data_IF_947312565976
#
_entry.id   IF_947312565976
#
_cell.length_a   1.000
_cell.length_b   1.000
_cell.length_c   1.000
_cell.angle_alpha   90.00
_cell.angle_beta   90.00
_cell.angle_gamma   90.00
#
_symmetry.space_group_name_H-M   'P 1'
#
loop_
_entity.id
_entity.type
_entity.pdbx_description
1 polymer ?
#
# COMPACT_ATOMS: atom_id res chain seq x y z
N UNK A 1 -9.56 -15.17 -16.47
CA UNK A 1 -8.51 -14.29 -16.69
C UNK A 1 -9.26 -12.58 -16.95
N UNK A 2 -9.48 -11.72 -16.75
CA UNK A 2 -10.06 -10.56 -17.18
C UNK A 2 -8.91 -9.48 -16.45
N UNK A 3 -8.91 -8.49 -17.30
CA UNK A 3 -7.73 -7.79 -17.13
C UNK A 3 -8.47 -6.14 -17.38
N UNK A 4 -9.75 -5.92 -17.26
CA UNK A 4 -11.06 -5.23 -17.83
C UNK A 4 -10.49 -3.72 -16.82
N UNK A 5 -9.79 -3.69 -15.63
CA UNK A 5 -9.33 -2.66 -15.09
C UNK A 5 -8.54 -1.65 -15.58
N UNK A 6 -7.42 -2.47 -16.44
CA UNK A 6 -6.52 -1.51 -16.60
C UNK A 6 -7.07 -0.64 -18.31
N UNK A 7 -6.72 0.55 -17.92
CA UNK A 7 -7.01 1.53 -18.85
C UNK A 7 -5.76 1.46 -19.89
N UNK A 8 -4.68 1.11 -19.79
CA UNK A 8 -3.80 0.40 -20.76
C UNK A 8 -3.49 -1.27 -21.02
N UNK A 9 -2.70 -1.33 -22.60
CA UNK A 9 -2.99 -2.32 -22.90
C UNK A 9 -1.84 -3.19 -21.92
N UNK A 10 -2.41 -4.19 -21.34
CA UNK A 10 -0.86 -4.76 -20.34
C UNK A 10 -0.30 -5.31 -21.54
N UNK A 11 1.37 -5.81 -21.73
CA UNK A 11 2.01 -6.32 -22.52
C UNK A 11 1.93 -7.75 -22.22
N UNK A 12 2.10 -8.25 -23.69
CA UNK A 12 1.41 -9.93 -23.68
C UNK A 12 2.53 -10.46 -23.05
N UNK A 13 3.94 -10.27 -22.56
CA UNK A 13 4.99 -11.18 -21.98
C UNK A 13 4.62 -10.81 -20.10
N UNK A 14 3.95 -10.23 -20.06
CA UNK A 14 3.23 -10.06 -18.67
C UNK A 14 2.93 -11.21 -18.06
N UNK A 15 3.26 -12.06 -16.71
CA UNK A 15 2.21 -12.83 -15.70
C UNK A 15 1.07 -12.56 -15.37
N UNK A 16 -0.32 -13.34 -15.73
CA UNK A 16 -1.40 -12.81 -15.15
C UNK A 16 -1.85 -13.30 -13.68
N UNK A 17 -1.05 -12.32 -12.76
CA UNK A 17 -1.58 -13.09 -11.31
C UNK A 17 -2.74 -13.17 -10.64
N UNK A 18 -3.63 -14.69 -10.95
CA UNK A 18 -4.84 -14.71 -10.31
C UNK A 18 -4.85 -14.50 -9.00
N UNK A 19 -3.94 -15.36 -7.90
CA UNK A 19 -3.98 -15.25 -6.48
C UNK A 19 -2.68 -14.01 -6.14
N UNK A 20 -2.61 -14.11 -4.70
CA UNK A 20 -1.98 -13.30 -4.27
C UNK A 20 -0.88 -14.21 -3.77
N UNK A 21 -1.00 -15.46 -3.58
CA UNK A 21 0.07 -16.62 -3.70
C UNK A 21 0.75 -16.65 -4.84
N UNK A 22 0.36 -16.17 -6.23
CA UNK A 22 0.63 -16.12 -7.15
C UNK A 22 2.23 -15.03 -7.79
N UNK A 23 0.89 -13.84 -7.17
CA UNK A 23 1.91 -12.65 -7.03
C UNK A 23 3.69 -12.95 -6.06
N UNK A 24 3.15 -13.25 -5.06
CA UNK A 24 4.25 -13.77 -4.10
C UNK A 24 5.10 -14.45 -4.46
N UNK A 25 4.68 -15.43 -5.15
CA UNK A 25 5.74 -16.59 -6.12
C UNK A 25 6.73 -15.89 -7.12
N UNK A 26 5.96 -15.23 -8.10
CA UNK A 26 6.44 -14.21 -8.75
C UNK A 26 7.55 -13.32 -8.39
N UNK A 27 6.88 -12.46 -7.15
CA UNK A 27 8.02 -11.51 -6.82
C UNK A 27 8.70 -11.93 -5.93
N UNK A 28 9.29 -13.34 -5.64
CA UNK A 28 9.95 -13.95 -4.88
C UNK A 28 10.89 -14.42 -5.70
N UNK A 29 11.02 -15.38 -7.05
CA UNK A 29 11.54 -15.76 -8.03
C UNK A 29 12.14 -13.95 -8.73
N UNK A 30 11.65 -12.85 -8.69
CA UNK A 30 12.12 -11.51 -9.31
C UNK A 30 12.53 -10.47 -8.33
N UNK A 31 13.32 -11.19 -7.57
CA UNK A 31 13.84 -10.08 -6.30
C UNK A 31 14.44 -8.89 -6.16
N UNK A 32 14.23 -8.83 -7.85
CA UNK A 32 14.50 -6.88 -8.12
C UNK A 32 12.92 -6.48 -8.83
N UNK A 33 11.80 -7.02 -8.33
CA UNK A 33 10.61 -6.39 -8.50
C UNK A 33 9.57 -5.68 -7.63
N UNK A 34 9.17 -4.36 -8.03
CA UNK A 34 8.25 -3.64 -7.27
C UNK A 34 6.75 -3.72 -7.73
N UNK A 35 5.63 -3.59 -6.60
CA UNK A 35 5.06 -3.68 -6.98
C UNK A 35 4.02 -2.01 -7.15
N UNK A 36 3.69 -1.88 -8.31
CA UNK A 36 3.08 -0.40 -8.99
C UNK A 36 1.21 -0.20 -9.12
N UNK A 37 0.61 0.42 -8.62
CA UNK A 37 -0.49 0.39 -8.55
C UNK A 37 -1.01 1.72 -10.07
N UNK A 38 -0.67 1.43 -11.18
CA UNK A 38 -0.94 1.68 -12.17
C UNK A 38 -2.24 1.37 -12.70
N UNK A 39 -2.78 2.12 -13.96
CA UNK A 39 -3.85 2.09 -15.20
C UNK A 39 -5.51 1.26 -14.26
N UNK A 40 -5.40 1.52 -12.66
CA UNK A 40 -6.57 0.66 -12.38
C UNK A 40 -6.07 -0.69 -11.63
N UNK A 41 -4.46 -0.96 -11.56
CA UNK A 41 -4.30 -2.32 -11.37
C UNK A 41 -3.08 -2.54 -10.20
N UNK A 42 -2.39 -3.21 -10.49
CA UNK A 42 -1.40 -3.51 -9.65
C UNK A 42 -0.80 -4.42 -10.78
N UNK A 43 0.75 -3.66 -11.11
CA UNK A 43 1.49 -4.31 -12.01
C UNK A 43 3.12 -4.42 -11.33
N UNK A 44 3.27 -5.67 -11.58
CA UNK A 44 4.93 -5.88 -10.85
C UNK A 44 6.17 -5.30 -11.71
N UNK A 45 6.48 -4.02 -11.29
CA UNK A 45 7.76 -4.28 -12.52
C UNK A 45 9.30 -4.15 -12.08
N UNK A 46 9.90 -4.44 -12.89
CA UNK A 46 11.55 -4.46 -12.41
C UNK A 46 12.27 -3.23 -12.03
N UNK A 47 12.54 -3.10 -11.30
CA UNK A 47 12.98 -1.73 -10.01
C UNK A 47 14.31 -1.16 -11.12
N UNK A 48 14.84 -2.42 -11.92
CA UNK A 48 16.22 -1.97 -12.77
C UNK A 48 15.95 -1.67 -14.28
N UNK A 49 14.97 -2.00 -14.79
CA UNK A 49 14.02 -1.34 -16.38
C UNK A 49 12.99 -0.90 -16.09
N UNK A 50 12.29 -1.18 -15.57
CA UNK A 50 10.79 -0.59 -15.07
C UNK A 50 10.15 -1.73 -15.87
N UNK A 51 10.59 -3.04 -16.20
CA UNK A 51 9.86 -3.97 -17.67
C UNK A 51 8.40 -4.17 -16.80
N UNK A 52 7.42 -4.29 -17.37
CA UNK A 52 6.35 -5.24 -16.22
C UNK A 52 6.73 -6.41 -16.24
N UNK A 53 6.89 -7.37 -14.87
CA UNK A 53 6.53 -8.84 -15.36
C UNK A 53 5.64 -9.61 -14.94
N UNK A 54 4.42 -8.91 -14.42
CA UNK A 54 3.13 -9.19 -14.00
C UNK A 54 2.77 -8.22 -13.79
N UNK A 55 1.14 -8.69 -14.00
CA UNK A 55 0.09 -8.09 -13.55
C UNK A 55 -0.97 -8.93 -12.80
N UNK A 56 -1.54 -8.34 -11.53
CA UNK A 56 -2.60 -8.51 -10.99
C UNK A 56 -4.39 -8.72 -11.91
N UNK A 57 -4.61 -9.84 -11.82
CA UNK A 57 -5.62 -10.03 -12.85
C UNK A 57 -7.47 -9.11 -11.49
N UNK A 58 -8.43 -9.55 -12.29
CA UNK A 58 -9.18 -8.44 -12.08
C UNK A 58 -9.87 -8.66 -10.27
N UNK A 59 -9.94 -9.98 -10.03
CA UNK A 59 -10.36 -10.82 -8.97
C UNK A 59 -9.03 -10.17 -7.73
N UNK A 60 -7.68 -10.81 -8.13
CA UNK A 60 -6.85 -10.20 -7.21
C UNK A 60 -6.76 -8.57 -6.81
N UNK A 61 -6.99 -7.96 -7.73
CA UNK A 61 -6.97 -6.18 -7.73
C UNK A 61 -8.26 -6.76 -6.47
N UNK A 62 -9.56 -6.89 -6.38
CA UNK A 62 -10.35 -6.54 -5.89
C UNK A 62 -10.16 -6.90 -4.39
N UNK A 63 -9.32 -8.19 -4.33
CA UNK A 63 -8.48 -8.18 -2.95
C UNK A 63 -7.64 -7.45 -2.42
N UNK A 64 -6.35 -6.94 -2.95
CA UNK A 64 -5.50 -6.50 -2.35
C UNK A 64 -6.00 -4.89 -1.71
N UNK A 65 -6.94 -4.26 -2.87
CA UNK A 65 -7.67 -3.47 -2.54
C UNK A 65 -8.19 -3.09 -1.28
N UNK A 66 -9.11 -4.32 -0.92
CA UNK A 66 -9.72 -4.61 0.61
C UNK A 66 -8.90 -4.74 1.58
N UNK A 67 -7.44 -5.43 1.45
CA UNK A 67 -6.29 -5.58 1.96
C UNK A 67 -5.77 -4.30 2.67
N UNK A 68 -5.85 -3.33 1.20
CA UNK A 68 -5.18 -2.41 1.63
C UNK A 68 -6.07 -1.37 2.55
N UNK A 69 -6.98 -1.84 2.14
CA UNK A 69 -8.45 -0.50 2.85
C UNK A 69 -8.67 -1.08 3.81
N UNK A 70 -8.36 -2.45 4.49
CA UNK A 70 -8.52 -3.10 6.24
C UNK A 70 -7.49 -2.22 6.68
N UNK A 71 -6.01 -2.37 6.22
CA UNK A 71 -4.75 -2.02 6.92
C UNK A 71 -5.32 0.01 7.32
N UNK A 72 -5.42 0.42 6.30
CA UNK A 72 -5.89 1.71 6.08
C UNK A 72 -6.62 2.15 7.47
N UNK A 73 -7.60 1.29 7.53
CA UNK A 73 -8.71 1.35 8.35
C UNK A 73 -8.22 0.76 10.03
N UNK A 74 -7.63 0.30 10.01
CA UNK A 74 -6.87 -0.49 11.14
C UNK A 74 -5.48 1.21 11.79
N UNK A 75 -4.90 1.21 11.10
CA UNK A 75 -3.80 2.28 11.16
C UNK A 75 -4.78 3.67 11.48
N UNK A 76 -5.85 4.29 10.60
CA UNK A 76 -6.77 4.85 11.09
C UNK A 76 -7.09 5.19 12.52
N UNK A 77 -7.87 3.82 12.85
CA UNK A 77 -8.53 3.45 14.60
C UNK A 77 -7.13 3.53 15.41
N UNK A 78 -5.94 2.97 15.64
CA UNK A 78 -5.12 2.88 16.45
C UNK A 78 -4.99 4.37 15.92
N UNK A 79 -4.65 5.18 15.52
CA UNK A 79 -4.24 6.75 15.56
C UNK A 79 -5.03 7.52 16.59
N UNK A 80 -6.52 7.22 15.94
CA UNK A 80 -7.82 7.94 17.02
C UNK A 80 -7.68 7.73 18.52
N UNK A 81 -6.65 6.77 18.80
CA UNK A 81 -6.53 5.76 20.47
C UNK A 81 -5.21 6.23 20.81
N UNK A 82 -4.14 7.13 20.11
CA UNK A 82 -3.16 7.78 20.74
C UNK A 82 -3.34 9.17 20.88
N UNK A 83 -4.37 9.50 20.29
CA UNK A 83 -4.61 11.08 20.41
C UNK A 83 -5.82 11.62 21.19
N UNK A 84 -5.64 10.25 22.17
CA UNK A 84 -6.58 10.70 23.37
C UNK A 84 -5.65 10.61 24.83
N UNK A 85 -4.31 10.52 24.93
CA UNK A 85 -3.71 10.25 25.85
C UNK A 85 -2.21 11.35 25.55
N UNK A 86 -2.12 11.62 24.46
CA UNK A 86 -0.98 12.79 24.28
C UNK A 86 -1.29 14.45 24.40
N UNK A 87 -2.27 14.91 24.82
CA UNK A 87 -2.73 16.01 25.74
C UNK A 87 -2.85 16.21 26.72
N UNK A 88 -1.60 16.01 27.64
CA UNK A 88 -1.43 16.76 28.81
C UNK A 88 -0.13 17.16 28.99
N UNK A 89 0.16 18.56 29.36
CA UNK A 89 1.77 18.86 29.75
C UNK A 89 3.21 19.41 28.77
N UNK A 90 2.67 20.90 28.11
CA UNK A 90 3.61 21.81 27.61
C UNK A 90 3.59 23.16 28.29
N UNK A 91 2.71 23.53 29.24
CA UNK A 91 3.23 24.66 29.77
C UNK A 91 3.74 25.02 30.88
N UNK A 92 5.32 24.46 30.41
CA UNK A 92 6.33 25.13 31.72
C UNK A 92 6.70 26.64 31.21
N UNK A 93 6.23 27.74 31.37
CA UNK A 93 6.62 29.09 31.47
C UNK A 93 6.62 29.57 33.38
N UNK A 94 7.55 29.38 34.03
CA UNK A 94 7.62 29.76 35.12
C UNK A 94 8.35 31.05 35.24
N UNK A 95 7.67 31.98 35.61
CA UNK A 95 8.74 33.24 36.34
C UNK A 95 8.16 33.71 37.20
N UNK A 96 7.80 33.83 38.37
CA UNK A 96 8.07 34.67 39.54
C UNK A 96 7.27 36.14 39.91
N UNK A 97 6.76 36.39 41.34
CA UNK A 97 6.98 37.41 41.78
C UNK A 97 5.75 38.38 41.56
N UNK A 98 4.96 37.99 42.65
CA UNK A 98 4.35 38.94 43.88
C UNK A 98 4.39 38.29 45.25
N UNK A 99 4.27 38.39 46.00
CA UNK A 99 3.91 38.37 47.58
C UNK A 99 5.11 38.69 48.53
N UNK A 100 5.08 40.64 48.73
CA UNK A 100 4.49 40.93 49.94
C UNK A 100 5.10 41.00 51.05
#
# INVERSE_FOLDING_TARGET
MSLTRYSKPVPAEAIVAETREQLNQITFENQYTLLHEEDGGYMLKQTEDGAVVAVASDALCAELDKVFADIDALEAAEKTENERQGGDSTTGDGKDASTR
#
